data_IF_700158848054
#
_entry.id   IF_700158848054
#
_cell.length_a   1.000
_cell.length_b   1.000
_cell.length_c   1.000
_cell.angle_alpha   90.00
_cell.angle_beta   90.00
_cell.angle_gamma   90.00
#
_symmetry.space_group_name_H-M   'P 1'
#
loop_
_entity.id
_entity.type
_entity.pdbx_description
1 polymer ?
#
# COMPACT_ATOMS: atom_id res chain seq x y z
N UNK A 1 33.47 -65.54 -19.89
CA UNK A 1 33.54 -64.04 -20.24
C UNK A 1 32.01 -63.12 -20.01
N UNK A 2 31.29 -62.48 -18.44
CA UNK A 2 30.51 -61.97 -18.25
C UNK A 2 31.20 -60.58 -17.56
N UNK A 3 31.25 -59.53 -17.82
CA UNK A 3 31.91 -58.42 -17.23
C UNK A 3 31.18 -56.73 -17.68
N UNK A 4 30.75 -56.40 -17.16
CA UNK A 4 30.43 -54.74 -17.12
C UNK A 4 29.62 -53.98 -17.95
N UNK A 5 28.44 -53.92 -17.31
CA UNK A 5 27.34 -52.98 -17.71
C UNK A 5 26.81 -52.35 -16.57
N UNK A 6 27.37 -52.07 -15.24
CA UNK A 6 26.22 -51.79 -14.29
C UNK A 6 26.78 -50.21 -13.46
N UNK A 7 27.04 -49.42 -14.56
CA UNK A 7 27.82 -48.26 -13.83
C UNK A 7 27.17 -46.78 -14.61
N UNK A 8 26.34 -46.98 -15.37
CA UNK A 8 25.84 -45.89 -16.01
C UNK A 8 24.46 -45.19 -16.04
N UNK A 9 23.62 -46.09 -15.10
CA UNK A 9 22.22 -45.49 -14.78
C UNK A 9 22.26 -44.77 -13.54
N UNK A 10 23.20 -45.19 -12.54
CA UNK A 10 22.83 -44.27 -11.61
C UNK A 10 23.81 -42.52 -11.48
N UNK A 11 24.40 -42.75 -12.67
CA UNK A 11 24.84 -41.19 -12.97
C UNK A 11 23.67 -40.26 -13.39
N UNK A 12 23.02 -41.03 -14.25
CA UNK A 12 22.25 -39.64 -15.06
C UNK A 12 20.96 -39.64 -13.75
N UNK A 13 20.40 -40.48 -13.24
CA UNK A 13 19.29 -40.02 -12.24
C UNK A 13 20.00 -39.12 -11.04
N UNK A 14 21.19 -38.96 -10.68
CA UNK A 14 22.02 -37.87 -9.72
C UNK A 14 22.26 -36.44 -10.41
N UNK A 15 22.08 -36.61 -12.07
CA UNK A 15 22.17 -35.32 -12.51
C UNK A 15 20.95 -34.50 -12.87
N UNK A 16 20.00 -35.51 -12.91
CA UNK A 16 18.39 -34.67 -13.06
C UNK A 16 17.88 -34.42 -11.48
N UNK A 17 18.06 -35.08 -10.15
CA UNK A 17 18.06 -34.57 -9.17
C UNK A 17 18.71 -33.06 -8.61
N UNK A 18 19.78 -32.77 -9.38
CA UNK A 18 20.45 -31.48 -8.99
C UNK A 18 19.55 -30.29 -10.02
N UNK A 19 18.82 -30.45 -11.08
CA UNK A 19 17.71 -29.77 -11.86
C UNK A 19 16.70 -29.18 -11.21
N UNK A 20 16.36 -29.94 -10.06
CA UNK A 20 14.95 -29.68 -9.41
C UNK A 20 15.10 -28.50 -8.23
N UNK A 21 16.17 -28.12 -7.69
CA UNK A 21 16.35 -27.26 -6.84
C UNK A 21 17.15 -25.75 -7.36
N UNK A 22 16.54 -25.28 -8.52
CA UNK A 22 16.50 -23.77 -9.13
C UNK A 22 15.07 -23.28 -8.67
N UNK A 23 15.08 -22.86 -7.32
CA UNK A 23 13.91 -21.92 -6.99
C UNK A 23 13.41 -21.26 -7.90
N UNK A 24 12.35 -21.40 -8.45
CA UNK A 24 11.25 -20.07 -9.05
C UNK A 24 11.28 -19.26 -8.15
N UNK A 25 12.47 -18.57 -8.36
CA UNK A 25 12.44 -16.71 -7.59
C UNK A 25 10.93 -16.40 -8.05
N UNK A 26 10.49 -16.45 -7.04
CA UNK A 26 9.01 -15.77 -7.53
C UNK A 26 8.99 -14.22 -8.06
N UNK A 27 8.85 -13.47 -8.90
CA UNK A 27 9.06 -12.33 -9.24
C UNK A 27 8.85 -11.62 -8.15
N UNK A 28 9.75 -10.38 -7.34
CA UNK A 28 9.18 -9.62 -5.77
C UNK A 28 8.27 -8.99 -6.49
N UNK A 29 7.58 -8.94 -6.33
CA UNK A 29 6.07 -7.92 -6.70
C UNK A 29 6.41 -6.52 -5.52
N UNK A 30 6.48 -5.24 -5.62
CA UNK A 30 7.08 -4.32 -5.25
C UNK A 30 5.42 -3.51 -5.34
N UNK A 31 4.51 -4.25 -4.56
CA UNK A 31 3.16 -3.52 -4.75
C UNK A 31 2.69 -4.07 -3.14
N UNK A 32 1.87 -4.06 -3.25
CA UNK A 32 0.27 -4.52 -1.74
C UNK A 32 1.20 -5.88 -1.30
N UNK A 33 1.21 -6.34 -2.71
CA UNK A 33 1.70 -7.89 -2.46
C UNK A 33 3.49 -8.44 -1.79
N UNK A 34 4.25 -7.40 -1.78
CA UNK A 34 5.07 -7.50 -1.43
C UNK A 34 6.37 -8.17 -0.40
N UNK A 35 6.42 -9.19 -0.21
CA UNK A 35 6.15 -10.11 1.10
C UNK A 35 7.32 -9.43 2.08
N UNK A 36 8.13 -8.55 2.01
CA UNK A 36 8.97 -7.35 2.57
C UNK A 36 8.02 -6.34 3.61
N UNK A 37 6.89 -6.28 3.21
CA UNK A 37 6.02 -5.48 3.62
C UNK A 37 5.67 -5.79 5.53
N UNK A 38 5.61 -6.68 5.85
CA UNK A 38 4.72 -7.82 7.28
C UNK A 38 6.21 -7.57 7.62
N UNK A 39 7.88 -7.75 7.45
CA UNK A 39 9.04 -6.85 8.02
C UNK A 39 8.96 -5.77 8.30
N UNK A 40 8.28 -5.14 7.73
CA UNK A 40 8.74 -3.32 7.26
C UNK A 40 7.59 -3.17 8.28
N UNK A 41 6.27 -3.34 8.71
CA UNK A 41 5.19 -3.35 9.43
C UNK A 41 5.72 -3.71 10.79
N UNK A 42 6.08 -4.87 11.24
CA UNK A 42 6.37 -4.73 12.30
C UNK A 42 7.50 -4.66 12.73
N UNK A 43 8.57 -3.80 12.16
CA UNK A 43 9.79 -3.13 12.81
C UNK A 43 9.16 -2.26 12.74
N UNK A 44 8.19 -1.31 12.00
CA UNK A 44 7.80 -0.32 12.24
C UNK A 44 6.91 -0.37 13.79
N UNK A 45 6.27 -0.95 14.13
CA UNK A 45 6.04 -1.02 15.40
C UNK A 45 6.42 -1.36 16.58
N UNK A 46 7.74 -1.95 16.31
CA UNK A 46 8.42 -2.11 17.88
C UNK A 46 9.28 -0.68 17.34
N UNK A 47 9.57 -0.12 16.89
CA UNK A 47 10.95 0.69 16.90
C UNK A 47 10.33 1.91 17.35
N UNK A 48 11.16 3.04 18.03
CA UNK A 48 10.41 4.36 18.60
C UNK A 48 11.76 5.39 18.66
N UNK A 49 12.56 4.93 17.53
CA UNK A 49 14.02 5.90 17.13
C UNK A 49 12.69 6.92 15.86
N UNK A 50 13.09 8.36 15.67
CA UNK A 50 12.43 8.95 14.98
C UNK A 50 13.22 8.82 13.41
N UNK A 51 14.23 8.09 13.69
CA UNK A 51 15.28 8.16 12.13
C UNK A 51 14.76 7.24 11.48
N UNK A 52 14.28 5.75 12.15
CA UNK A 52 13.94 4.34 12.15
C UNK A 52 12.62 4.43 11.56
N UNK A 53 11.56 5.33 12.15
CA UNK A 53 10.06 5.80 11.92
C UNK A 53 10.42 5.88 10.69
N UNK A 54 10.93 7.27 9.96
CA UNK A 54 10.59 8.07 8.74
C UNK A 54 11.41 6.69 8.16
N UNK A 55 12.35 6.36 7.90
CA UNK A 55 12.95 5.47 6.95
C UNK A 55 12.18 4.52 6.84
N UNK A 56 11.49 3.67 7.75
CA UNK A 56 10.41 2.36 7.75
C UNK A 56 8.73 2.85 6.92
N UNK A 57 8.73 4.32 7.52
CA UNK A 57 7.54 4.51 6.42
C UNK A 57 7.72 5.05 5.01
N UNK A 58 9.00 5.35 5.16
CA UNK A 58 9.38 5.55 3.20
C UNK A 58 9.88 4.42 2.73
N UNK A 59 10.06 3.36 3.37
CA UNK A 59 10.56 2.30 2.65
C UNK A 59 8.69 1.06 2.32
N UNK A 60 8.15 1.39 3.06
CA UNK A 60 6.43 0.95 3.09
C UNK A 60 5.70 2.04 1.72
N UNK A 61 6.08 3.11 1.88
CA UNK A 61 5.59 4.00 0.62
C UNK A 61 6.08 3.50 -0.50
N UNK A 62 7.40 3.59 -0.99
CA UNK A 62 8.01 3.29 -1.57
C UNK A 62 7.67 1.72 -2.15
N UNK A 63 7.42 0.70 -1.75
CA UNK A 63 7.05 -0.66 -1.71
C UNK A 63 5.37 -0.29 -2.74
N UNK A 64 4.64 0.76 -2.01
CA UNK A 64 3.86 0.41 -2.38
C UNK A 64 3.26 1.30 -3.71
N UNK A 65 4.42 1.82 -3.75
CA UNK A 65 4.31 3.03 -5.23
C UNK A 65 5.29 2.60 -6.05
N UNK A 66 6.48 1.21 -5.63
CA UNK A 66 6.84 0.67 -6.89
C UNK A 66 6.04 -0.27 -7.42
N UNK A 67 6.54 -0.08 -8.77
CA UNK A 67 5.82 -1.41 -9.93
C UNK A 67 6.65 -1.97 -10.44
N UNK A 68 7.41 -3.16 -10.11
CA UNK A 68 8.75 -3.48 -10.41
C UNK A 68 8.32 -3.95 -12.10
N UNK A 69 7.55 -4.41 -12.21
CA UNK A 69 7.16 -5.52 -13.36
C UNK A 69 6.64 -4.38 -14.74
N UNK A 70 6.51 -2.98 -14.59
CA UNK A 70 6.19 -2.64 -15.66
C UNK A 70 6.45 -1.26 -15.30
N UNK A 71 7.61 -0.75 -16.16
CA UNK A 71 8.46 0.61 -15.94
C UNK A 71 7.21 1.73 -17.06
N UNK A 72 6.70 1.28 -17.35
CA UNK A 72 5.64 2.29 -18.01
C UNK A 72 4.26 2.56 -17.08
N UNK A 73 3.92 1.96 -16.57
CA UNK A 73 2.91 1.74 -15.46
C UNK A 73 3.36 3.23 -13.86
N UNK A 74 5.17 2.64 -14.01
CA UNK A 74 5.82 3.23 -13.05
C UNK A 74 5.66 4.62 -13.14
N UNK A 75 5.96 5.16 -14.67
CA UNK A 75 6.21 6.55 -15.35
C UNK A 75 4.58 7.36 -15.22
N UNK A 76 3.95 6.66 -15.38
CA UNK A 76 2.02 6.82 -15.61
C UNK A 76 1.51 7.43 -13.42
N UNK A 77 2.20 6.66 -12.80
CA UNK A 77 2.34 7.07 -11.86
C UNK A 77 3.12 8.11 -10.89
N UNK A 78 4.46 8.14 -11.62
CA UNK A 78 5.07 9.83 -11.44
C UNK A 78 4.60 10.57 -12.13
N UNK A 79 4.09 10.45 -13.72
CA UNK A 79 3.14 11.80 -14.25
C UNK A 79 1.99 11.99 -13.24
N UNK A 80 0.93 11.31 -12.61
CA UNK A 80 0.44 11.34 -12.07
C UNK A 80 -0.04 11.77 -10.88
N UNK A 81 1.17 11.31 -10.02
CA UNK A 81 1.86 12.63 -8.35
C UNK A 81 2.29 13.98 -8.84
N UNK A 82 2.94 14.18 -10.38
CA UNK A 82 3.30 15.24 -10.57
C UNK A 82 2.50 16.21 -11.12
N UNK A 83 0.92 15.91 -11.91
CA UNK A 83 -0.23 16.70 -11.92
C UNK A 83 -0.69 17.01 -10.69
N UNK A 84 -1.22 15.76 -9.74
CA UNK A 84 -1.55 16.73 -8.36
C UNK A 84 -0.69 17.39 -7.66
N UNK A 85 0.56 17.19 -8.25
CA UNK A 85 1.07 18.39 -6.93
C UNK A 85 1.03 19.83 -7.79
N UNK A 86 0.75 20.06 -8.81
CA UNK A 86 0.65 20.88 -10.06
C UNK A 86 -0.86 21.36 -9.67
N UNK A 87 -1.93 20.61 -9.23
CA UNK A 87 -3.19 21.04 -8.64
C UNK A 87 -4.08 20.67 -10.25
N UNK A 88 -3.39 20.10 -11.01
CA UNK A 88 -4.27 19.54 -12.19
C UNK A 88 -4.90 18.46 -12.38
N UNK A 89 -5.76 18.50 -11.32
CA UNK A 89 -6.14 17.45 -10.87
C UNK A 89 -7.39 16.31 -11.43
N UNK A 90 -7.90 17.35 -12.51
CA UNK A 90 -8.75 16.33 -13.76
C UNK A 90 -7.90 15.23 -14.50
N UNK A 91 -6.99 15.71 -14.83
CA UNK A 91 -5.68 14.91 -15.73
C UNK A 91 -4.80 13.64 -14.84
N UNK A 92 -4.63 14.18 -13.70
CA UNK A 92 -4.22 13.48 -12.61
C UNK A 92 -5.15 12.15 -12.46
N UNK A 93 -6.55 12.58 -11.96
CA UNK A 93 -7.26 11.63 -12.41
C UNK A 93 -7.68 10.41 -13.30
N UNK A 94 -7.63 11.23 -14.03
CA UNK A 94 -6.98 10.79 -15.72
C UNK A 94 -5.88 9.53 -15.90
N UNK A 95 -4.79 9.62 -14.94
CA UNK A 95 -3.95 9.26 -15.34
C UNK A 95 -4.26 7.89 -14.57
N UNK A 96 -4.19 8.48 -13.46
CA UNK A 96 -4.46 6.72 -12.27
C UNK A 96 -5.71 6.36 -12.25
N UNK A 97 -6.98 6.94 -13.38
CA UNK A 97 -7.82 5.89 -13.99
C UNK A 97 -7.33 4.64 -15.03
N UNK A 98 -6.22 5.46 -15.95
CA UNK A 98 -6.31 4.21 -16.74
C UNK A 98 -4.93 3.51 -16.15
N UNK A 99 -4.19 4.07 -15.07
CA UNK A 99 -3.67 2.30 -14.24
C UNK A 99 -4.63 1.65 -13.79
N UNK A 100 -5.68 2.03 -13.44
CA UNK A 100 -6.23 1.17 -12.67
C UNK A 100 -7.18 0.04 -13.54
N UNK A 101 -7.51 0.84 -15.14
CA UNK A 101 -8.18 0.55 -16.19
C UNK A 101 -6.97 -0.67 -16.79
N UNK A 102 -5.70 -0.79 -16.36
CA UNK A 102 -4.59 -1.75 -17.11
C UNK A 102 -4.51 -2.68 -15.91
N UNK A 103 -4.50 -1.93 -14.63
CA UNK A 103 -3.56 -3.14 -13.08
C UNK A 103 -4.59 -2.91 -11.68
N UNK A 104 -5.87 -3.20 -12.04
CA UNK A 104 -7.10 -3.24 -11.05
C UNK A 104 -6.84 -3.56 -9.92
N UNK A 105 -5.72 -4.56 -9.83
CA UNK A 105 -5.00 -5.03 -8.85
C UNK A 105 -4.12 -4.13 -7.79
N UNK A 106 -3.54 -2.65 -8.36
CA UNK A 106 -2.62 -2.20 -8.03
C UNK A 106 -3.78 -1.05 -6.90
N UNK A 107 -3.39 -1.37 -5.88
CA UNK A 107 -3.90 -0.51 -4.57
C UNK A 107 -3.59 0.92 -4.71
N UNK A 108 -2.20 1.62 -4.55
CA UNK A 108 -1.52 3.01 -4.62
C UNK A 108 -2.39 3.23 -5.50
N UNK A 109 -2.92 2.83 -6.56
CA UNK A 109 -3.64 3.67 -8.02
C UNK A 109 -4.80 4.44 -7.97
N UNK A 110 -5.89 3.37 -6.90
CA UNK A 110 -6.86 3.26 -6.51
C UNK A 110 -6.80 4.55 -4.96
N UNK A 111 -5.59 4.31 -4.45
CA UNK A 111 -5.37 5.62 -3.06
C UNK A 111 -4.97 7.10 -3.58
N UNK A 112 -4.38 6.91 -5.21
CA UNK A 112 -3.90 8.61 -5.03
C UNK A 112 -5.18 9.21 -6.21
N UNK A 113 -6.15 7.77 -6.46
CA UNK A 113 -7.20 8.32 -7.30
C UNK A 113 -8.07 8.67 -6.28
N UNK A 114 -8.25 7.84 -5.40
CA UNK A 114 -8.94 8.68 -4.15
C UNK A 114 -8.95 10.25 -3.53
N UNK A 115 -7.42 10.36 -3.05
CA UNK A 115 -6.45 11.28 -2.39
C UNK A 115 -7.31 12.90 -3.72
N UNK A 116 -7.07 12.76 -5.41
CA UNK A 116 -7.22 13.47 -6.24
C UNK A 116 -9.07 13.56 -5.92
N UNK A 117 -9.57 12.65 -6.17
CA UNK A 117 -11.50 12.98 -5.84
C UNK A 117 -11.52 14.02 -4.51
N UNK A 118 -10.71 13.53 -3.64
CA UNK A 118 -10.94 14.02 -2.98
C UNK A 118 -10.90 15.60 -2.32
N UNK A 119 -9.90 16.11 -2.92
CA UNK A 119 -8.67 17.57 -3.55
C UNK A 119 -10.31 18.23 -4.48
N UNK A 120 -10.64 17.39 -5.31
CA UNK A 120 -11.80 17.79 -5.73
C UNK A 120 -13.38 18.00 -5.53
N UNK A 121 -13.69 17.47 -3.95
CA UNK A 121 -14.81 17.86 -3.78
C UNK A 121 -15.68 16.22 -3.65
N UNK A 122 -15.10 15.44 -4.70
CA UNK A 122 -16.06 14.26 -4.85
C UNK A 122 -15.47 12.92 -3.56
N UNK A 123 -16.08 13.76 -2.38
CA UNK A 123 -16.09 12.81 -0.96
C UNK A 123 -16.70 11.28 -1.41
N UNK A 124 -17.86 11.03 -2.65
CA UNK A 124 -18.54 9.50 -2.86
C UNK A 124 -17.18 8.95 -3.59
N UNK A 125 -17.07 9.47 -4.72
CA UNK A 125 -16.29 8.83 -5.43
C UNK A 125 -14.59 8.27 -4.87
N UNK A 126 -14.30 9.29 -3.65
CA UNK A 126 -13.09 9.05 -3.19
C UNK A 126 -13.62 7.98 -2.01
N UNK A 127 -14.33 7.76 -1.08
CA UNK A 127 -14.46 6.84 -0.22
C UNK A 127 -15.01 5.62 -1.22
N UNK A 128 -15.38 5.74 -2.76
CA UNK A 128 -15.42 3.80 -3.16
C UNK A 128 -13.78 3.76 -3.34
N UNK A 129 -12.92 4.35 -3.84
CA UNK A 129 -11.80 3.97 -4.12
C UNK A 129 -11.18 3.80 -2.61
N UNK A 130 -11.21 4.34 -1.95
CA UNK A 130 -10.62 4.28 -0.84
C UNK A 130 -10.69 2.79 -0.12
N UNK A 131 -11.94 2.34 -0.47
CA UNK A 131 -12.83 0.88 -0.19
C UNK A 131 -12.06 -0.22 -0.76
N UNK A 132 -11.76 0.25 -2.20
CA UNK A 132 -10.61 -0.52 -3.07
C UNK A 132 -9.19 -0.73 -2.42
N UNK A 133 -8.76 0.63 -2.10
CA UNK A 133 -7.61 0.46 -1.30
C UNK A 133 -7.59 -0.51 -0.04
N UNK A 134 -8.60 -0.50 0.28
CA UNK A 134 -8.63 -1.49 1.98
C UNK A 134 -9.03 -2.61 1.58
N UNK A 135 -9.79 -3.08 0.36
CA UNK A 135 -10.04 -4.51 0.11
C UNK A 135 -8.40 -5.55 0.05
N UNK A 136 -7.82 -4.79 -0.78
CA UNK A 136 -6.56 -5.03 -2.05
C UNK A 136 -5.07 -4.94 -0.91
N UNK A 137 -5.08 -3.90 0.24
CA UNK A 137 -4.28 -3.82 1.26
C UNK A 137 -5.10 -3.13 2.63
N UNK A 138 -5.23 -3.65 3.70
CA UNK A 138 -6.00 -3.68 4.79
C UNK A 138 -4.98 -3.04 5.78
N UNK A 139 -3.49 -2.64 5.69
CA UNK A 139 -2.93 -1.85 6.18
C UNK A 139 -2.21 -0.43 5.91
N UNK A 140 -3.11 -0.04 4.66
CA UNK A 140 -3.29 0.84 3.96
C UNK A 140 -3.18 2.27 4.73
N UNK A 141 -2.16 1.95 6.15
CA UNK A 141 -2.85 3.78 6.58
C UNK A 141 -3.21 4.84 6.07
N UNK A 142 -2.62 5.07 4.78
CA UNK A 142 -2.95 6.75 4.51
C UNK A 142 -4.16 6.63 3.85
N UNK A 143 -4.89 5.40 3.16
CA UNK A 143 -6.19 5.52 2.65
C UNK A 143 -6.96 5.20 4.33
N UNK A 144 -6.90 4.50 5.11
CA UNK A 144 -7.63 4.70 6.50
C UNK A 144 -7.77 6.07 6.88
N UNK A 145 -6.56 6.85 6.77
CA UNK A 145 -6.44 8.63 7.00
C UNK A 145 -7.36 9.55 6.15
N UNK A 146 -7.14 9.14 4.67
CA UNK A 146 -7.88 9.55 4.09
C UNK A 146 -9.59 9.01 4.18
N UNK A 147 -10.17 8.52 4.73
CA UNK A 147 -11.48 7.87 5.02
C UNK A 147 -11.89 8.91 6.26
N UNK A 148 -10.74 8.98 7.02
CA UNK A 148 -11.04 9.72 8.30
C UNK A 148 -11.26 10.94 8.14
N UNK A 149 -10.53 11.47 7.19
CA UNK A 149 -10.80 12.91 6.30
C UNK A 149 -11.87 13.21 5.81
N UNK A 150 -12.52 12.27 4.75
CA UNK A 150 -13.58 12.53 4.15
C UNK A 150 -15.01 12.14 5.23
N UNK A 151 -14.51 11.52 7.01
CA UNK A 151 -15.88 12.00 7.71
C UNK A 151 -15.92 13.37 8.52
N UNK A 152 -15.09 14.07 8.63
CA UNK A 152 -14.65 14.69 9.35
C UNK A 152 -15.25 15.90 8.52
N UNK A 153 -15.26 16.14 7.17
CA UNK A 153 -15.66 17.06 6.18
C UNK A 153 -17.27 17.00 6.06
N UNK A 154 -17.84 15.69 6.07
CA UNK A 154 -18.82 15.39 6.28
C UNK A 154 -19.71 15.27 7.48
N UNK A 155 -18.74 15.58 8.85
CA UNK A 155 -19.47 16.19 9.93
C UNK A 155 -19.89 14.95 11.01
N UNK A 156 -19.06 13.99 10.63
CA UNK A 156 -18.91 12.29 11.15
C UNK A 156 -18.05 11.72 11.81
N UNK A 157 -18.00 12.59 13.44
CA UNK A 157 -16.82 12.45 13.93
C UNK A 157 -16.49 11.32 14.50
N UNK A 158 -17.56 10.58 14.83
CA UNK A 158 -17.13 9.14 15.24
C UNK A 158 -16.70 8.60 14.21
N UNK A 159 -17.15 8.30 12.75
CA UNK A 159 -16.58 7.67 11.91
C UNK A 159 -15.10 8.10 11.41
N UNK A 160 -14.98 9.58 11.62
CA UNK A 160 -13.57 9.84 11.40
C UNK A 160 -12.49 9.53 12.86
N UNK A 161 -13.12 9.56 14.16
CA UNK A 161 -12.60 8.48 14.93
C UNK A 161 -12.03 7.03 14.99
N UNK A 162 -13.09 6.46 14.55
CA UNK A 162 -12.46 4.48 14.47
C UNK A 162 -11.74 4.99 12.82
N UNK A 163 -11.83 5.37 12.20
CA UNK A 163 -10.95 5.59 10.48
C UNK A 163 -9.24 6.21 10.95
N UNK A 164 -9.15 6.78 12.10
CA UNK A 164 -7.56 7.28 12.30
C UNK A 164 -7.19 6.66 13.57
N UNK A 165 -8.25 5.86 14.22
CA UNK A 165 -7.64 4.85 15.44
C UNK A 165 -7.05 3.82 14.38
N UNK A 166 -8.01 3.23 13.38
CA UNK A 166 -7.39 2.25 12.69
C UNK A 166 -6.17 2.44 11.85
N UNK A 167 -6.05 3.99 11.17
CA UNK A 167 -4.15 3.95 11.07
C UNK A 167 -3.22 3.75 11.69
N UNK A 168 -3.37 3.96 13.32
CA UNK A 168 -3.12 4.05 14.33
C UNK A 168 -2.75 2.80 14.69
N UNK A 169 -3.64 1.81 14.95
CA UNK A 169 -3.25 0.06 14.60
C UNK A 169 -2.65 -0.29 13.75
N UNK A 170 -2.11 0.24 12.67
CA UNK A 170 -1.24 0.06 11.70
C UNK A 170 -0.22 0.52 11.94
N UNK A 171 -0.33 1.69 11.91
CA UNK A 171 1.41 2.78 12.11
C UNK A 171 1.12 3.22 13.41
N UNK A 172 1.79 3.18 14.27
CA UNK A 172 1.11 4.25 15.89
C UNK A 172 2.15 5.05 16.12
N UNK A 173 2.75 5.79 14.72
CA UNK A 173 3.82 6.90 14.66
C UNK A 173 2.96 7.89 13.54
N UNK A 174 1.77 8.20 13.23
CA UNK A 174 1.38 9.12 12.77
C UNK A 174 0.78 10.24 13.50
N UNK A 175 1.45 10.88 14.00
CA UNK A 175 1.00 12.08 14.65
C UNK A 175 0.18 12.86 14.41
N UNK A 176 0.32 13.35 12.77
CA UNK A 176 -1.55 13.47 12.65
C UNK A 176 -2.62 13.13 12.98
N UNK A 177 -2.84 11.73 12.57
CA UNK A 177 -3.65 10.90 13.35
C UNK A 177 -3.82 10.71 14.70
N UNK A 178 -3.00 11.05 15.71
CA UNK A 178 -3.16 11.32 16.73
C UNK A 178 -3.46 12.74 17.39
N UNK A 179 -3.08 13.20 16.54
CA UNK A 179 -3.55 15.25 17.39
C UNK A 179 -5.15 14.71 16.95
N UNK A 180 -5.58 14.56 15.37
CA UNK A 180 -6.88 14.56 15.04
C UNK A 180 -7.71 13.62 16.18
N UNK A 181 -6.86 12.57 16.28
CA UNK A 181 -8.20 11.67 17.63
C UNK A 181 -7.64 12.42 18.77
N UNK A 182 -7.24 12.97 19.57
CA UNK A 182 -7.46 13.93 20.38
C UNK A 182 -8.66 14.86 20.44
N UNK A 183 -8.44 15.64 19.15
CA UNK A 183 -9.12 17.19 18.82
C UNK A 183 -11.23 16.37 18.54
N UNK A 184 -11.00 15.45 17.87
CA UNK A 184 -12.29 14.63 17.73
C UNK A 184 -13.09 13.81 19.15
N UNK A 185 -12.18 13.58 20.10
CA UNK A 185 -12.33 12.73 21.37
C UNK A 185 -13.25 14.43 22.47
N UNK A 186 -12.24 15.34 22.24
CA UNK A 186 -13.15 16.68 23.06
C UNK A 186 -13.59 16.90 22.84
N UNK A 187 -14.71 17.47 21.24
CA UNK A 187 -15.81 17.77 20.49
C UNK A 187 -16.76 16.53 20.64
N UNK A 188 -16.89 15.43 20.69
CA UNK A 188 -17.66 14.40 21.06
C UNK A 188 -17.57 14.60 22.36
N UNK A 189 -17.01 14.65 23.42
CA UNK A 189 -17.62 15.48 24.52
C UNK A 189 -18.29 15.92 25.16
N UNK A 190 -17.68 17.44 24.48
CA UNK A 190 -18.66 18.69 24.17
C UNK A 190 -19.93 18.54 23.56
N UNK A 191 -20.30 17.52 22.74
CA UNK A 191 -21.67 17.61 21.92
C UNK A 191 -22.73 16.83 23.00
N UNK A 192 -21.78 15.49 24.17
CA UNK A 192 -22.76 14.62 25.04
C UNK A 192 -23.28 16.02 25.93
N UNK A 193 -22.80 16.78 26.14
CA UNK A 193 -23.16 17.79 27.16
C UNK A 193 -24.62 18.97 27.01
#
# INVERSE_FOLDING_TARGET
>A
MRCVMRGKLSDLLAALAVIMMLGIASPVMADQNDPQLDELFDALKRTTTDREIKQLTRNIWDRWTAFENDSDTYKMMVQGMTLMNQGQLSRAEMVFSAIIDDHPDYAEAWNKRATVRFMRGDDYGSRRDIAEVIDREPRHFGALSGLGMIHIRNGNLQGALQAFEAALRVNPHLANAQDMISRLRQELRGQSL
#
